data_IF_928179240988
#
_entry.id   IF_928179240988
#
_cell.length_a   1.000
_cell.length_b   1.000
_cell.length_c   1.000
_cell.angle_alpha   90.00
_cell.angle_beta   90.00
_cell.angle_gamma   90.00
#
_symmetry.space_group_name_H-M   'P 1'
#
loop_
_entity.id
_entity.type
_entity.pdbx_description
1 polymer ?
#
# COMPACT_ATOMS: atom_id res chain seq x y z
N UNK A 1 58.03 -25.29 -5.71
CA UNK A 1 56.93 -26.37 -3.94
C UNK A 1 56.62 -24.57 -3.34
N UNK A 2 57.49 -24.11 -3.36
CA UNK A 2 57.23 -22.58 -2.19
C UNK A 2 56.25 -21.70 -3.53
N UNK A 3 56.75 -21.48 -4.52
CA UNK A 3 56.03 -20.94 -5.11
C UNK A 3 54.70 -21.47 -5.89
N UNK A 4 54.57 -22.67 -6.18
CA UNK A 4 53.21 -23.32 -6.49
C UNK A 4 52.02 -23.10 -5.74
N UNK A 5 52.50 -23.58 -4.61
CA UNK A 5 51.82 -23.06 -3.11
C UNK A 5 51.08 -21.72 -3.15
N UNK A 6 52.10 -20.90 -3.50
CA UNK A 6 51.55 -19.49 -3.58
C UNK A 6 50.71 -19.00 -4.00
N UNK A 7 50.66 -19.55 -5.76
CA UNK A 7 49.84 -19.87 -6.44
C UNK A 7 48.59 -20.48 -6.37
N UNK A 8 48.66 -21.55 -5.78
CA UNK A 8 47.33 -22.62 -5.27
C UNK A 8 46.79 -21.62 -4.27
N UNK A 9 47.14 -21.15 -3.50
CA UNK A 9 46.62 -20.15 -2.40
C UNK A 9 45.93 -19.11 -3.04
N UNK A 10 46.22 -18.22 -4.20
CA UNK A 10 46.07 -17.18 -4.63
C UNK A 10 44.54 -17.86 -5.43
N UNK A 11 44.83 -18.53 -6.15
CA UNK A 11 43.57 -18.94 -7.07
C UNK A 11 42.65 -19.48 -6.62
N UNK A 12 42.95 -20.84 -4.96
CA UNK A 12 41.45 -21.00 -3.99
C UNK A 12 41.05 -19.02 -3.41
N UNK A 13 41.88 -18.33 -3.32
CA UNK A 13 41.21 -16.78 -2.70
C UNK A 13 40.29 -16.32 -3.83
N UNK A 14 40.96 -15.96 -5.16
CA UNK A 14 39.85 -15.74 -5.84
C UNK A 14 38.77 -16.41 -6.30
N UNK A 15 39.23 -17.59 -6.13
CA UNK A 15 37.68 -18.65 -6.35
C UNK A 15 36.47 -18.51 -5.37
N UNK A 16 37.14 -18.19 -4.44
CA UNK A 16 36.33 -17.95 -3.05
C UNK A 16 35.28 -16.72 -2.92
N UNK A 17 36.45 -15.61 -3.35
CA UNK A 17 35.59 -14.41 -3.57
C UNK A 17 34.16 -14.37 -4.75
N UNK A 18 35.03 -15.15 -5.34
CA UNK A 18 33.89 -15.10 -6.65
C UNK A 18 32.77 -15.78 -6.37
N UNK A 19 33.06 -17.00 -5.70
CA UNK A 19 31.81 -17.54 -4.71
C UNK A 19 31.05 -16.92 -3.83
N UNK A 20 31.40 -15.67 -3.20
CA UNK A 20 30.97 -15.15 -2.11
C UNK A 20 29.90 -14.17 -2.75
N UNK A 21 30.40 -13.47 -4.26
CA UNK A 21 29.97 -12.34 -4.85
C UNK A 21 28.83 -12.95 -5.89
N UNK A 22 29.06 -14.24 -6.47
CA UNK A 22 27.47 -14.66 -6.59
C UNK A 22 26.60 -14.92 -5.86
N UNK A 23 26.81 -15.47 -4.74
CA UNK A 23 25.62 -15.67 -3.44
C UNK A 23 25.07 -14.31 -3.03
N UNK A 24 25.50 -13.05 -3.14
CA UNK A 24 25.41 -11.71 -3.45
C UNK A 24 24.55 -11.61 -4.31
N UNK A 25 24.72 -11.80 -5.62
CA UNK A 25 24.31 -11.12 -6.65
C UNK A 25 22.57 -12.12 -6.63
N UNK A 26 22.85 -13.19 -6.32
CA UNK A 26 21.33 -14.08 -6.21
C UNK A 26 20.82 -13.08 -5.07
N UNK A 27 21.02 -13.31 -3.73
CA UNK A 27 20.45 -12.50 -2.66
C UNK A 27 19.59 -10.97 -3.29
N UNK A 28 20.60 -9.93 -4.02
CA UNK A 28 20.18 -8.82 -4.79
C UNK A 28 19.16 -9.01 -5.51
N UNK A 29 19.34 -9.46 -6.63
CA UNK A 29 18.18 -10.28 -7.63
C UNK A 29 16.76 -10.81 -6.71
N UNK A 30 16.91 -11.51 -5.98
CA UNK A 30 15.82 -11.84 -5.60
C UNK A 30 15.16 -10.90 -4.33
N UNK A 31 16.18 -9.83 -4.01
CA UNK A 31 15.55 -8.70 -3.15
C UNK A 31 14.92 -7.74 -4.10
N UNK A 32 15.67 -7.35 -5.28
CA UNK A 32 15.39 -6.70 -6.72
C UNK A 32 13.75 -7.18 -7.37
N UNK A 33 13.56 -7.96 -7.09
CA UNK A 33 12.51 -8.60 -7.57
C UNK A 33 11.38 -8.86 -6.34
N UNK A 34 11.53 -8.69 -5.46
CA UNK A 34 10.66 -8.54 -3.89
C UNK A 34 10.26 -6.92 -4.24
N UNK A 35 11.44 -6.28 -4.11
CA UNK A 35 11.04 -4.55 -4.04
C UNK A 35 10.31 -4.13 -5.36
N UNK A 36 10.66 -4.32 -6.30
CA UNK A 36 9.51 -3.90 -7.67
C UNK A 36 7.84 -4.67 -7.36
N UNK A 37 7.94 -5.67 -6.93
CA UNK A 37 6.65 -6.42 -6.54
C UNK A 37 5.88 -5.37 -5.67
N UNK A 38 6.64 -5.08 -4.53
CA UNK A 38 5.90 -4.48 -3.65
C UNK A 38 5.60 -2.90 -4.00
N UNK A 39 6.41 -2.27 -5.00
CA UNK A 39 6.18 -1.24 -5.44
C UNK A 39 5.30 -1.10 -6.48
N UNK A 40 4.80 -2.10 -7.55
CA UNK A 40 3.45 -2.42 -8.23
C UNK A 40 2.38 -2.20 -7.08
N UNK A 41 2.53 -2.91 -5.86
CA UNK A 41 1.37 -3.60 -5.16
C UNK A 41 0.86 -1.99 -4.34
N UNK A 42 1.66 -0.91 -3.69
CA UNK A 42 1.56 0.09 -3.40
C UNK A 42 0.87 1.12 -4.05
N UNK A 43 1.42 1.21 -5.56
CA UNK A 43 0.34 1.99 -6.64
C UNK A 43 -0.69 1.31 -6.55
N UNK A 44 -0.59 0.26 -7.00
CA UNK A 44 -2.52 -0.19 -6.85
C UNK A 44 -3.35 0.39 -5.77
N UNK A 45 -2.55 -0.17 -4.25
CA UNK A 45 -3.35 0.33 -3.13
C UNK A 45 -3.52 1.81 -3.07
N UNK A 46 -2.69 2.66 -3.32
CA UNK A 46 -2.64 4.57 -3.41
C UNK A 46 -3.91 4.78 -4.68
N UNK A 47 -3.61 3.85 -5.55
CA UNK A 47 -4.59 4.37 -6.49
C UNK A 47 -6.26 3.92 -5.93
N UNK A 48 -6.37 2.40 -5.40
CA UNK A 48 -7.44 2.47 -5.07
C UNK A 48 -8.02 2.90 -3.55
N UNK A 49 -6.86 3.32 -2.55
CA UNK A 49 -7.23 4.85 -1.83
C UNK A 49 -7.89 6.03 -2.56
N UNK A 50 -7.47 6.66 -3.31
CA UNK A 50 -7.91 7.43 -4.38
C UNK A 50 -9.03 7.67 -4.86
N UNK A 51 -9.09 6.22 -5.23
CA UNK A 51 -11.13 5.87 -5.63
C UNK A 51 -11.90 5.98 -4.80
N UNK A 52 -12.22 5.36 -3.44
CA UNK A 52 -12.65 5.45 -1.81
C UNK A 52 -12.66 6.86 -1.50
N UNK A 53 -11.51 7.96 -1.51
CA UNK A 53 -12.11 9.47 -1.12
C UNK A 53 -12.80 9.84 -1.96
N UNK A 54 -12.91 9.31 -2.94
CA UNK A 54 -13.50 10.10 -4.06
C UNK A 54 -15.20 9.87 -3.78
N UNK A 55 -15.29 8.63 -3.69
CA UNK A 55 -16.84 7.63 -3.17
C UNK A 55 -17.17 8.90 -2.07
N UNK A 56 -16.41 8.60 -1.04
CA UNK A 56 -16.69 9.52 0.15
C UNK A 56 -17.29 10.50 0.06
N UNK A 57 -16.95 11.26 -1.21
CA UNK A 57 -17.43 12.30 -1.17
C UNK A 57 -19.22 12.30 -1.31
N UNK A 58 -19.21 11.32 -2.09
CA UNK A 58 -20.97 11.63 -2.84
C UNK A 58 -21.58 11.07 -1.42
N UNK A 59 -21.48 10.08 -0.16
CA UNK A 59 -22.38 10.31 1.06
C UNK A 59 -22.97 11.40 1.31
N UNK A 60 -22.16 12.55 1.89
CA UNK A 60 -22.04 13.87 2.30
C UNK A 60 -22.91 14.59 1.18
N UNK A 61 -22.79 14.21 -0.15
CA UNK A 61 -23.80 15.07 -1.17
C UNK A 61 -25.27 14.69 -0.74
N UNK A 62 -25.28 13.04 -0.78
CA UNK A 62 -26.67 12.72 -0.84
C UNK A 62 -27.34 12.70 0.38
N UNK A 63 -26.71 13.04 1.51
CA UNK A 63 -27.20 12.71 3.02
C UNK A 63 -27.77 14.51 2.91
N UNK A 64 -27.02 15.83 2.50
CA UNK A 64 -27.52 16.71 2.34
C UNK A 64 -28.96 17.24 1.38
N UNK A 65 -28.48 15.97 0.34
CA UNK A 65 -29.72 16.03 -0.62
C UNK A 65 -31.06 15.78 -0.42
N UNK A 66 -30.64 14.83 0.46
CA UNK A 66 -32.27 14.03 1.19
C UNK A 66 -32.59 14.78 2.20
N UNK A 67 -31.50 15.58 3.32
CA UNK A 67 -32.06 16.51 3.93
C UNK A 67 -32.99 17.79 3.42
N UNK A 68 -32.29 18.20 2.57
CA UNK A 68 -32.82 19.17 1.67
C UNK A 68 -34.31 19.10 0.59
N UNK A 69 -34.51 17.21 0.91
CA UNK A 69 -35.58 16.98 0.88
C UNK A 69 -36.77 16.88 1.43
N UNK A 70 -36.33 16.84 2.79
CA UNK A 70 -37.29 16.78 3.91
C UNK A 70 -37.81 18.27 3.92
N UNK A 71 -36.99 19.42 3.94
CA UNK A 71 -37.49 20.54 4.47
C UNK A 71 -37.72 21.22 3.40
N UNK A 72 -37.69 21.16 2.30
CA UNK A 72 -38.48 21.58 0.87
C UNK A 72 -39.84 21.75 0.57
N UNK A 73 -40.01 20.59 1.23
CA UNK A 73 -41.71 19.87 1.19
C UNK A 73 -42.08 20.57 2.66
N UNK A 74 -42.62 21.76 2.61
CA UNK A 74 -43.04 21.89 4.56
C UNK A 74 -44.17 21.09 5.03
N UNK A 75 -44.17 21.15 6.10
CA UNK A 75 -45.40 20.21 6.50
C UNK A 75 -46.76 21.15 6.47
N UNK A 76 -47.07 22.21 5.98
CA UNK A 76 -48.05 23.04 5.11
C UNK A 76 -48.43 21.92 4.20
N UNK A 77 -47.74 21.66 2.96
CA UNK A 77 -47.94 21.64 2.00
C UNK A 77 -48.57 20.06 1.80
N UNK A 78 -47.10 19.50 2.77
CA UNK A 78 -47.21 17.68 3.13
C UNK A 78 -47.14 17.16 3.95
N UNK A 79 -48.76 16.58 4.29
CA UNK A 79 -49.43 16.40 5.51
C UNK A 79 -50.07 14.69 5.84
N UNK A 80 -50.03 14.71 7.24
CA UNK A 80 -50.74 13.06 7.62
C UNK A 80 -49.84 12.04 7.72
N UNK A 81 -50.34 10.95 7.90
CA UNK A 81 -49.88 9.36 7.62
C UNK A 81 -48.47 9.35 6.47
N UNK A 82 -49.33 10.19 5.19
CA UNK A 82 -48.42 9.73 4.05
C UNK A 82 -46.60 10.20 4.53
N UNK A 83 -47.00 12.06 4.87
CA UNK A 83 -45.77 12.74 5.40
C UNK A 83 -45.07 11.79 6.36
N UNK A 84 -45.73 11.09 7.58
CA UNK A 84 -45.14 10.66 8.58
C UNK A 84 -43.86 9.08 8.21
N UNK A 85 -44.54 8.49 6.71
CA UNK A 85 -43.95 7.54 6.19
C UNK A 85 -43.32 7.94 5.34
N UNK A 86 -42.89 8.72 4.55
CA UNK A 86 -42.01 9.42 4.03
C UNK A 86 -41.27 10.14 4.98
N UNK A 87 -40.73 10.81 6.01
CA UNK A 87 -40.01 11.29 6.78
C UNK A 87 -39.00 10.09 7.71
N UNK A 88 -40.35 8.90 8.19
CA UNK A 88 -39.24 7.45 8.62
C UNK A 88 -38.61 7.34 7.44
N UNK A 89 -39.37 7.22 6.21
CA UNK A 89 -38.07 6.12 5.10
C UNK A 89 -36.76 7.03 4.73
N UNK A 90 -37.10 8.88 4.62
CA UNK A 90 -35.84 9.46 4.59
C UNK A 90 -34.87 9.28 5.64
N UNK A 91 -35.26 8.99 7.21
CA UNK A 91 -34.07 8.62 8.00
C UNK A 91 -33.75 7.59 8.22
N UNK A 92 -34.60 6.60 7.60
CA UNK A 92 -33.99 5.14 7.03
C UNK A 92 -32.31 5.31 6.09
N UNK A 93 -32.79 5.86 5.36
CA UNK A 93 -31.91 6.33 4.36
C UNK A 93 -30.64 7.20 4.68
N UNK A 94 -30.69 7.67 5.57
CA UNK A 94 -29.82 8.92 5.92
C UNK A 94 -29.07 7.57 6.77
N UNK A 95 -29.90 7.27 7.97
CA UNK A 95 -28.55 6.40 8.74
C UNK A 95 -28.06 5.03 8.12
N UNK A 96 -28.84 4.71 6.84
CA UNK A 96 -28.20 3.44 5.77
C UNK A 96 -26.82 4.33 5.26
N UNK A 97 -26.70 5.42 4.87
CA UNK A 97 -25.69 5.92 4.04
C UNK A 97 -24.81 6.28 5.35
N UNK A 98 -24.98 6.63 6.89
CA UNK A 98 -24.43 7.40 7.79
C UNK A 98 -23.49 5.83 7.97
N UNK A 99 -23.84 4.51 8.20
CA UNK A 99 -23.77 3.11 8.19
C UNK A 99 -22.50 3.02 7.16
N UNK A 100 -22.79 2.98 5.61
CA UNK A 100 -22.25 2.58 4.41
C UNK A 100 -20.81 3.48 4.42
N UNK A 101 -20.53 4.84 5.35
CA UNK A 101 -20.10 5.58 5.30
C UNK A 101 -18.99 5.66 5.73
N UNK A 102 -19.37 4.89 7.34
CA UNK A 102 -18.36 4.27 8.41
C UNK A 102 -17.57 3.06 8.31
N UNK A 103 -18.05 2.56 6.87
CA UNK A 103 -17.94 0.93 6.59
C UNK A 103 -16.70 1.46 5.47
N UNK A 104 -17.09 2.60 4.57
CA UNK A 104 -15.86 2.98 3.69
C UNK A 104 -14.79 3.60 4.78
N UNK A 105 -15.16 4.11 5.80
CA UNK A 105 -13.97 5.28 6.55
C UNK A 105 -13.38 4.00 6.84
N UNK A 106 -13.62 2.77 7.53
CA UNK A 106 -12.80 1.97 7.83
C UNK A 106 -11.77 1.42 7.07
N UNK A 107 -12.45 0.84 6.23
CA UNK A 107 -11.56 0.24 4.90
C UNK A 107 -10.65 1.10 4.73
N UNK A 108 -11.16 2.02 4.42
CA UNK A 108 -9.78 3.19 4.49
C UNK A 108 -8.61 3.46 5.07
N UNK A 109 -9.16 3.20 6.63
CA UNK A 109 -7.69 3.60 7.62
C UNK A 109 -7.64 1.61 7.15
N UNK A 110 -7.51 0.49 7.15
CA UNK A 110 -7.33 -0.55 7.22
C UNK A 110 -6.33 -0.47 5.62
N UNK A 111 -6.53 0.19 4.54
CA UNK A 111 -6.08 0.37 3.37
C UNK A 111 -4.49 1.24 3.65
N UNK A 112 -4.89 2.39 4.63
CA UNK A 112 -3.83 3.38 5.21
C UNK A 112 -2.88 2.58 5.97
N UNK A 113 -3.20 1.56 6.78
CA UNK A 113 -2.32 0.76 7.57
C UNK A 113 -1.61 0.00 6.99
N UNK A 114 -2.14 -0.68 5.98
CA UNK A 114 -1.43 -1.65 4.68
C UNK A 114 -0.37 -1.10 4.23
N UNK A 115 -0.69 0.25 3.10
CA UNK A 115 0.57 1.56 2.79
C UNK A 115 1.50 1.60 3.46
N UNK A 116 1.22 1.85 4.33
CA UNK A 116 2.07 2.63 5.78
C UNK A 116 3.58 0.94 5.70
N UNK A 117 3.12 -0.27 5.97
CA UNK A 117 3.35 -1.32 6.54
C UNK A 117 4.20 -1.76 5.23
N UNK A 118 3.67 -1.68 3.92
CA UNK A 118 4.46 -1.58 2.65
C UNK A 118 5.50 -0.45 2.41
N UNK A 119 5.43 0.40 2.93
CA UNK A 119 5.96 1.68 2.30
C UNK A 119 7.48 1.23 3.30
N UNK A 120 7.44 0.59 4.74
CA UNK A 120 8.02 0.49 5.88
C UNK A 120 9.49 -0.57 5.35
N UNK A 121 8.49 -1.80 4.40
CA UNK A 121 8.79 -2.76 3.85
C UNK A 121 10.12 -2.60 2.61
N UNK A 122 9.17 -1.44 1.85
CA UNK A 122 9.94 -1.33 0.61
C UNK A 122 11.59 -0.28 1.08
N UNK A 123 11.24 0.20 1.81
CA UNK A 123 12.47 1.37 2.32
C UNK A 123 13.40 -0.01 2.98
N UNK A 124 13.28 -0.79 3.95
CA UNK A 124 13.98 -1.81 4.26
C UNK A 124 14.57 -3.04 3.15
N UNK A 125 14.17 -3.32 2.20
CA UNK A 125 14.77 -3.67 1.15
C UNK A 125 15.35 -3.31 0.52
N UNK A 126 15.11 -1.77 0.40
CA UNK A 126 15.56 -1.19 -0.30
C UNK A 126 17.37 -1.01 0.42
N UNK A 127 17.36 -0.35 1.52
CA UNK A 127 18.59 -0.33 2.44
C UNK A 127 19.20 -1.83 2.11
N UNK A 128 18.90 -3.01 1.97
CA UNK A 128 18.99 -4.98 2.22
C UNK A 128 20.21 -4.61 0.68
N UNK A 129 19.41 -4.21 -0.39
CA UNK A 129 19.57 -3.95 -2.04
C UNK A 129 21.47 -2.69 -2.11
N UNK A 130 21.04 -1.67 -1.34
CA UNK A 130 22.25 -0.95 -1.10
C UNK A 130 23.30 -1.19 -0.10
N UNK A 131 22.92 -2.25 0.53
CA UNK A 131 24.11 -3.40 1.76
C UNK A 131 25.09 -3.93 0.74
N UNK A 132 24.01 -4.81 0.08
CA UNK A 132 24.03 -5.79 -0.82
C UNK A 132 25.52 -5.63 -2.22
N UNK A 133 24.65 -4.65 -2.54
CA UNK A 133 25.52 -3.91 -3.69
C UNK A 133 27.42 -3.25 -3.55
N UNK A 134 26.91 -2.46 -2.18
CA UNK A 134 27.99 -2.55 -1.43
C UNK A 134 29.23 -3.70 -1.07
N UNK A 135 28.87 -4.89 -0.55
CA UNK A 135 29.68 -5.84 -0.58
C UNK A 135 30.13 -6.58 -1.65
N UNK A 136 29.11 -6.40 -2.51
CA UNK A 136 29.98 -7.00 -3.99
C UNK A 136 30.60 -6.17 -4.40
N UNK A 137 30.96 -4.87 -4.21
CA UNK A 137 31.74 -3.96 -4.73
C UNK A 137 33.02 -3.66 -4.10
N UNK A 138 33.02 -4.19 -2.95
CA UNK A 138 34.29 -4.60 -2.14
C UNK A 138 34.93 -5.78 -2.05
N UNK A 139 34.02 -6.93 -2.70
CA UNK A 139 34.38 -7.87 -3.02
C UNK A 139 35.39 -7.84 -4.34
N UNK A 140 34.29 -7.34 -5.19
CA UNK A 140 35.33 -7.00 -5.96
C UNK A 140 37.04 -6.51 -6.52
N UNK A 141 36.66 -5.12 -5.65
CA UNK A 141 37.85 -4.28 -5.14
C UNK A 141 39.50 -5.69 -4.81
N UNK A 142 38.78 -6.49 -4.09
CA UNK A 142 39.61 -7.18 -3.87
C UNK A 142 40.55 -8.72 -4.55
N UNK A 143 39.90 -8.49 -5.98
CA UNK A 143 40.19 -9.30 -6.95
C UNK A 143 41.14 -8.25 -7.48
#
# INVERSE_FOLDING_TARGET
MAQEEDKAKEAARIADINASVDRFKATYDSKMASHRANAQKLERLKAAKRSLQGELHHFDSYKKEFTHLSTSLTTSQFQGARRKKFDTKLNEIKAALDADKEEHNERLNAMNRKITLLEMDQSIIGDAIASISASISGLRAML
#
